data_IF_807347881620
#
_entry.id   IF_807347881620
#
_cell.length_a   1.000
_cell.length_b   1.000
_cell.length_c   1.000
_cell.angle_alpha   90.00
_cell.angle_beta   90.00
_cell.angle_gamma   90.00
#
_symmetry.space_group_name_H-M   'P 1'
#
loop_
_entity.id
_entity.type
_entity.pdbx_description
1 polymer ?
#
# COMPACT_ATOMS: atom_id res chain seq x y z
N UNK A 1 4.82 -48.28 -73.58
CA UNK A 1 5.81 -48.61 -71.97
C UNK A 1 5.60 -46.97 -71.59
N UNK A 2 4.27 -46.58 -70.98
CA UNK A 2 3.86 -45.50 -69.17
C UNK A 2 4.89 -46.10 -68.36
N UNK A 3 5.68 -45.10 -68.40
CA UNK A 3 6.35 -44.75 -66.50
C UNK A 3 5.75 -44.41 -65.60
N UNK A 4 4.90 -44.76 -64.52
CA UNK A 4 4.71 -44.57 -63.53
C UNK A 4 5.49 -43.66 -62.64
N UNK A 5 5.48 -42.50 -62.56
CA UNK A 5 6.25 -41.58 -61.40
C UNK A 5 5.20 -41.82 -60.29
N UNK A 6 6.09 -42.56 -58.78
CA UNK A 6 5.39 -42.21 -57.87
C UNK A 6 6.10 -41.32 -57.32
N UNK A 7 5.16 -40.30 -56.76
CA UNK A 7 5.17 -39.03 -56.08
C UNK A 7 5.47 -39.77 -54.44
N UNK A 8 6.42 -39.44 -53.62
CA UNK A 8 6.14 -39.30 -51.98
C UNK A 8 5.67 -38.26 -51.41
N UNK A 9 4.17 -38.42 -50.35
CA UNK A 9 3.76 -37.92 -49.65
C UNK A 9 4.25 -37.39 -48.70
N UNK A 10 4.91 -35.89 -48.55
CA UNK A 10 5.32 -35.18 -47.27
C UNK A 10 4.44 -35.52 -46.46
N UNK A 11 4.43 -35.62 -45.14
CA UNK A 11 3.81 -35.95 -43.78
C UNK A 11 3.74 -34.32 -43.14
N UNK A 12 3.24 -33.83 -42.86
CA UNK A 12 3.02 -32.56 -42.32
C UNK A 12 2.13 -32.71 -41.38
N UNK A 13 2.78 -32.94 -40.04
CA UNK A 13 1.81 -33.14 -38.50
C UNK A 13 3.06 -33.31 -37.69
N UNK A 14 3.41 -31.93 -37.29
CA UNK A 14 3.86 -31.66 -35.55
C UNK A 14 4.70 -30.22 -35.35
N UNK A 15 4.08 -29.10 -35.93
CA UNK A 15 4.45 -27.96 -35.81
C UNK A 15 3.36 -26.90 -35.14
N UNK A 16 2.10 -27.46 -34.78
CA UNK A 16 1.25 -26.52 -33.91
C UNK A 16 0.85 -27.01 -32.38
N UNK A 17 1.85 -27.58 -32.25
CA UNK A 17 1.27 -28.33 -30.49
C UNK A 17 2.54 -27.74 -29.48
N UNK A 18 3.48 -27.11 -30.05
CA UNK A 18 4.72 -26.29 -28.84
C UNK A 18 4.11 -24.86 -28.71
N UNK A 19 3.55 -24.12 -29.83
CA UNK A 19 3.31 -22.59 -30.38
C UNK A 19 1.98 -22.21 -28.94
N UNK A 20 0.85 -23.27 -28.66
CA UNK A 20 -0.06 -22.81 -27.67
C UNK A 20 0.33 -23.43 -26.38
N UNK A 21 1.05 -24.33 -26.16
CA UNK A 21 1.35 -24.12 -24.44
C UNK A 21 2.41 -23.02 -24.19
N UNK A 22 3.68 -22.46 -25.19
CA UNK A 22 3.92 -21.26 -24.78
C UNK A 22 3.29 -19.46 -24.83
N UNK A 23 2.25 -20.02 -25.44
CA UNK A 23 0.76 -19.03 -25.50
C UNK A 23 0.40 -19.04 -24.07
N UNK A 24 -0.20 -20.11 -23.76
CA UNK A 24 -0.95 -20.08 -21.96
C UNK A 24 0.02 -20.04 -20.92
N UNK A 25 1.75 -20.38 -21.52
CA UNK A 25 2.22 -20.05 -20.15
C UNK A 25 2.68 -18.23 -20.03
N UNK A 26 2.34 -17.49 -21.19
CA UNK A 26 2.72 -16.31 -21.13
C UNK A 26 1.21 -15.61 -20.61
N UNK A 27 0.37 -16.17 -21.08
CA UNK A 27 -0.43 -15.40 -20.59
C UNK A 27 -1.12 -15.99 -18.81
N UNK A 28 -0.83 -16.59 -18.23
CA UNK A 28 -0.81 -17.21 -16.93
C UNK A 28 0.29 -16.28 -16.14
N UNK A 29 1.27 -15.98 -16.57
CA UNK A 29 2.36 -15.24 -15.58
C UNK A 29 1.82 -13.80 -15.96
N UNK A 30 0.93 -13.09 -16.91
CA UNK A 30 0.29 -11.75 -16.70
C UNK A 30 -0.59 -11.75 -15.58
N UNK A 31 -1.27 -12.76 -15.50
CA UNK A 31 -2.64 -12.74 -14.06
C UNK A 31 -1.70 -12.66 -12.47
N UNK A 32 -0.67 -12.71 -12.48
CA UNK A 32 0.36 -12.33 -11.45
C UNK A 32 0.12 -10.57 -10.94
N UNK A 33 -0.80 -10.24 -10.76
CA UNK A 33 -1.22 -8.73 -10.02
C UNK A 33 -0.33 -9.05 -8.70
N UNK A 34 0.88 -8.01 -8.71
CA UNK A 34 1.35 -7.70 -7.24
C UNK A 34 0.01 -7.51 -6.60
N UNK A 35 -0.54 -8.77 -5.98
CA UNK A 35 -1.38 -7.78 -4.78
C UNK A 35 -0.41 -7.80 -3.56
N UNK A 36 -0.01 -6.47 -3.45
CA UNK A 36 0.89 -5.90 -2.39
C UNK A 36 0.53 -5.27 -1.29
N UNK A 37 -0.36 -5.86 -0.87
CA UNK A 37 -0.74 -5.73 0.74
C UNK A 37 0.01 -4.98 1.94
N UNK A 38 -0.22 -4.29 2.25
CA UNK A 38 0.20 -3.24 3.01
C UNK A 38 0.10 -4.05 4.26
N UNK A 39 1.34 -4.84 4.81
CA UNK A 39 1.44 -5.62 5.85
C UNK A 39 1.62 -4.83 7.02
N UNK A 40 2.35 -3.78 7.58
CA UNK A 40 3.23 -3.30 8.09
C UNK A 40 3.31 -1.39 8.13
N UNK A 41 3.30 -0.65 9.10
CA UNK A 41 3.62 1.01 8.78
C UNK A 41 5.66 1.13 8.63
N UNK A 42 5.63 1.94 7.11
CA UNK A 42 7.09 2.14 7.44
C UNK A 42 7.74 3.17 8.75
N UNK A 43 8.87 2.80 9.09
CA UNK A 43 9.69 3.25 9.73
C UNK A 43 10.01 4.60 9.50
N UNK A 44 9.67 5.31 11.22
CA UNK A 44 10.81 6.39 10.36
C UNK A 44 12.09 6.61 10.64
N UNK A 45 12.82 5.97 9.45
CA UNK A 45 14.35 6.12 9.15
C UNK A 45 15.17 7.20 9.37
N UNK A 46 14.48 8.36 8.98
CA UNK A 46 15.19 9.54 9.13
C UNK A 46 15.35 10.27 10.59
N UNK A 47 14.25 9.62 11.09
CA UNK A 47 13.81 10.28 12.65
C UNK A 47 15.57 9.08 13.69
N UNK A 48 14.87 8.12 13.31
CA UNK A 48 15.93 7.14 14.14
C UNK A 48 17.26 7.13 13.69
N UNK A 49 18.07 7.43 12.42
CA UNK A 49 19.46 7.57 11.75
C UNK A 49 19.59 8.92 12.62
N UNK A 50 18.79 10.02 13.01
CA UNK A 50 19.05 11.52 13.65
C UNK A 50 19.36 10.61 14.82
N UNK A 51 18.75 10.31 15.90
CA UNK A 51 18.54 9.85 17.13
C UNK A 51 20.10 8.75 17.80
N UNK A 52 19.84 7.62 16.51
CA UNK A 52 21.00 7.03 16.77
C UNK A 52 22.06 8.03 17.05
N UNK A 53 22.48 8.91 15.87
CA UNK A 53 23.37 9.67 16.51
C UNK A 53 23.57 10.63 17.51
N UNK A 54 22.59 10.77 17.91
CA UNK A 54 22.75 11.75 19.03
C UNK A 54 22.93 11.08 20.87
N UNK A 55 22.28 9.77 20.68
CA UNK A 55 21.82 9.24 22.11
C UNK A 55 22.93 7.78 21.99
N UNK A 56 23.35 7.66 20.84
CA UNK A 56 24.13 5.71 21.12
C UNK A 56 22.91 5.13 21.48
N UNK A 57 22.09 5.05 20.88
CA UNK A 57 20.82 3.98 20.66
C UNK A 57 21.11 2.44 19.87
N UNK A 58 21.08 1.57 20.10
CA UNK A 58 20.33 0.66 19.24
C UNK A 58 19.31 0.68 18.60
N UNK A 59 19.38 1.53 17.44
CA UNK A 59 17.98 1.56 16.78
C UNK A 59 17.20 0.34 16.35
N UNK A 60 17.75 -0.31 16.00
CA UNK A 60 17.22 -1.69 15.16
C UNK A 60 16.35 -1.97 16.12
N UNK A 61 16.46 -2.59 17.84
CA UNK A 61 15.68 -3.12 18.91
C UNK A 61 14.67 -2.24 19.46
N UNK A 62 14.82 -0.62 19.17
CA UNK A 62 13.98 0.61 19.31
C UNK A 62 12.93 0.21 18.50
N UNK A 63 13.28 0.19 17.16
CA UNK A 63 12.66 0.49 16.03
C UNK A 63 11.38 -1.00 16.10
N UNK A 64 11.90 -1.68 16.52
CA UNK A 64 10.84 -3.18 16.71
C UNK A 64 10.21 -3.06 17.71
N UNK A 65 10.66 -2.57 19.12
CA UNK A 65 9.79 -2.37 20.13
C UNK A 65 8.28 -1.49 19.63
N UNK A 66 8.71 -0.26 19.26
CA UNK A 66 8.03 0.70 18.45
C UNK A 66 6.88 -0.10 17.71
N UNK A 67 7.28 -0.77 16.66
CA UNK A 67 6.36 -1.38 15.82
C UNK A 67 5.46 -2.18 16.85
N UNK A 68 6.12 -3.03 17.56
CA UNK A 68 4.65 -4.32 18.05
C UNK A 68 3.89 -3.49 19.31
N UNK A 69 4.39 -2.04 19.75
CA UNK A 69 3.60 -1.28 20.20
C UNK A 69 2.48 -1.15 19.32
N UNK A 70 3.15 0.20 18.33
CA UNK A 70 1.90 0.57 16.98
C UNK A 70 1.45 -0.54 16.79
N UNK A 71 1.32 -2.04 16.32
CA UNK A 71 0.53 -2.89 15.78
C UNK A 71 -0.55 -3.24 17.26
N UNK A 72 0.36 -3.48 18.64
CA UNK A 72 -0.90 -3.83 19.40
C UNK A 72 -1.85 -2.66 19.58
N UNK A 73 -1.74 -1.05 19.52
CA UNK A 73 -2.58 -0.04 20.00
C UNK A 73 -3.11 0.19 18.59
N UNK A 74 -3.07 0.41 17.30
CA UNK A 74 -3.04 0.58 16.35
C UNK A 74 -3.74 -0.58 15.23
N UNK A 75 -3.17 -1.57 15.63
CA UNK A 75 -3.46 -2.70 14.47
C UNK A 75 -2.27 -2.38 13.29
N UNK A 76 -3.29 -3.25 12.34
CA UNK A 76 -2.39 -2.70 10.77
C UNK A 76 -2.57 -1.82 9.70
N UNK A 77 -2.00 -1.43 8.79
CA UNK A 77 -2.85 -0.23 7.45
C UNK A 77 -3.73 -0.94 7.19
N UNK A 78 -3.80 -2.81 7.11
CA UNK A 78 -5.36 -3.50 6.39
C UNK A 78 -6.28 -3.60 7.51
N UNK A 79 -5.94 -3.72 8.78
CA UNK A 79 -7.02 -3.55 9.91
C UNK A 79 -6.67 -2.88 11.13
N UNK A 80 -6.72 -1.90 10.72
CA UNK A 80 -6.62 -0.64 11.71
C UNK A 80 -7.64 -0.86 13.03
N UNK A 81 -7.36 -1.07 14.34
CA UNK A 81 -7.66 -0.81 15.43
C UNK A 81 -7.59 0.68 16.21
N UNK A 82 -8.80 0.92 16.96
CA UNK A 82 -8.23 1.81 18.05
C UNK A 82 -8.35 1.74 19.65
N UNK A 83 -7.48 2.60 20.20
CA UNK A 83 -7.23 1.78 21.49
C UNK A 83 -8.29 2.47 22.58
N UNK A 84 -9.39 1.89 22.49
CA UNK A 84 -10.54 2.50 23.63
C UNK A 84 -9.97 2.58 24.91
N UNK A 85 -9.32 1.49 25.72
CA UNK A 85 -9.27 1.89 26.90
C UNK A 85 -8.39 3.20 27.12
N UNK A 86 -7.28 3.04 26.23
CA UNK A 86 -6.43 4.38 26.47
C UNK A 86 -6.84 5.95 26.12
N UNK A 87 -7.42 6.17 24.95
CA UNK A 87 -8.00 7.01 24.60
C UNK A 87 -9.67 7.39 23.50
N UNK A 88 -10.56 7.16 24.50
CA UNK A 88 -12.05 7.29 24.12
C UNK A 88 -12.25 7.90 23.26
N UNK A 89 -12.78 7.24 22.62
CA UNK A 89 -13.81 7.65 21.02
C UNK A 89 -14.04 9.01 21.05
N UNK A 90 -15.14 9.27 21.72
CA UNK A 90 -15.84 10.69 22.25
C UNK A 90 -15.10 11.99 22.25
N UNK A 91 -13.75 11.49 22.73
CA UNK A 91 -12.81 12.96 22.73
C UNK A 91 -11.87 12.86 21.32
N UNK A 92 -11.59 11.98 20.36
CA UNK A 92 -10.51 12.66 19.50
C UNK A 92 -10.94 11.85 18.33
N UNK A 93 -11.61 10.80 17.79
CA UNK A 93 -12.09 10.09 16.70
C UNK A 93 -13.41 9.53 16.52
N UNK A 94 -14.34 9.83 15.48
CA UNK A 94 -15.29 9.13 15.38
C UNK A 94 -14.97 8.05 14.56
N UNK A 95 -14.95 6.90 15.47
CA UNK A 95 -14.64 5.73 15.08
C UNK A 95 -15.22 5.37 13.69
N UNK A 96 -16.69 5.62 13.00
CA UNK A 96 -17.19 5.56 12.37
C UNK A 96 -16.42 6.24 10.80
N UNK A 97 -15.90 7.52 11.07
CA UNK A 97 -15.08 8.10 9.81
C UNK A 97 -13.84 7.35 10.07
N UNK A 98 -12.99 6.86 11.13
CA UNK A 98 -11.81 6.42 10.94
C UNK A 98 -11.97 5.26 10.03
N UNK A 99 -13.35 3.67 10.45
CA UNK A 99 -13.30 2.74 9.41
C UNK A 99 -13.49 3.49 8.24
N UNK A 100 -13.93 4.19 7.53
CA UNK A 100 -14.03 4.32 5.86
C UNK A 100 -12.91 5.06 5.39
N UNK A 101 -12.03 5.39 6.19
CA UNK A 101 -10.88 6.28 5.93
C UNK A 101 -9.84 4.96 6.31
N UNK A 102 -9.67 4.59 6.86
CA UNK A 102 -8.29 3.39 7.34
C UNK A 102 -8.85 2.16 7.44
N UNK A 103 -7.82 1.48 6.76
CA UNK A 103 -7.80 -0.08 6.55
C UNK A 103 -7.70 -0.43 4.66
N UNK A 104 -7.76 -1.54 4.46
CA UNK A 104 -7.50 -2.17 3.19
C UNK A 104 -9.18 -1.36 2.21
N UNK A 105 -9.22 -1.51 1.12
CA UNK A 105 -10.10 -0.96 0.05
C UNK A 105 -11.31 -2.04 -0.07
N UNK A 106 -12.25 -1.97 0.31
CA UNK A 106 -13.61 -2.98 -0.19
C UNK A 106 -14.77 -1.70 -0.07
N UNK A 107 -15.91 -2.91 0.09
CA UNK A 107 -17.02 -1.85 -0.18
C UNK A 107 -18.01 -3.10 1.08
N UNK A 108 -19.51 -2.76 1.94
CA UNK A 108 -19.96 -2.88 2.49
C UNK A 108 -21.38 -3.77 1.38
N UNK A 109 -21.93 -4.06 2.26
CA UNK A 109 -23.35 -4.62 1.73
C UNK A 109 -24.19 -3.75 1.27
N UNK A 110 -24.29 -2.78 2.04
CA UNK A 110 -24.93 -1.55 1.90
C UNK A 110 -24.51 -0.23 1.10
N UNK A 111 -23.56 -0.87 0.00
CA UNK A 111 -22.65 -0.10 -0.97
C UNK A 111 -21.82 1.22 0.15
N UNK A 112 -21.48 1.05 1.38
CA UNK A 112 -20.47 1.94 2.12
C UNK A 112 -18.88 1.26 1.44
N UNK A 113 -18.37 2.19 0.96
CA UNK A 113 -16.99 2.01 0.86
C UNK A 113 -15.94 2.17 1.70
N UNK A 114 -15.24 1.92 1.49
CA UNK A 114 -14.06 1.87 2.97
C UNK A 114 -12.42 1.47 2.30
N UNK A 115 -11.50 2.07 3.21
CA UNK A 115 -10.15 2.36 2.87
C UNK A 115 -10.13 4.05 1.79
N UNK A 116 -10.88 4.33 2.12
CA UNK A 116 -10.74 5.41 1.19
C UNK A 116 -9.25 6.46 1.01
N UNK A 117 -8.43 6.16 2.33
CA UNK A 117 -6.78 6.63 2.25
C UNK A 117 -5.98 5.77 1.46
N UNK A 118 -6.42 4.69 1.58
CA UNK A 118 -5.13 3.75 0.49
C UNK A 118 -5.68 3.62 -0.71
N UNK A 119 -7.07 3.91 -1.04
CA UNK A 119 -7.46 4.05 -2.54
C UNK A 119 -6.86 5.37 -3.22
N UNK A 120 -7.38 6.45 -2.20
CA UNK A 120 -7.31 7.67 -2.90
C UNK A 120 -6.22 8.75 -2.20
N UNK A 121 -5.21 8.28 -1.55
CA UNK A 121 -4.11 8.94 -0.68
C UNK A 121 -2.57 8.34 -0.40
N UNK A 122 -2.49 6.91 -0.74
CA UNK A 122 -1.12 6.18 -0.10
C UNK A 122 -0.57 6.43 -1.30
N UNK A 123 -1.04 6.46 -2.73
CA UNK A 123 0.00 6.00 -3.95
C UNK A 123 0.53 7.81 -3.73
N UNK A 124 0.32 9.22 -3.48
CA UNK A 124 1.54 9.99 -3.34
C UNK A 124 1.51 10.11 -1.69
N UNK A 125 1.02 9.96 -0.83
CA UNK A 125 1.81 10.25 0.77
C UNK A 125 2.04 9.08 1.38
N UNK A 126 2.06 8.41 0.82
CA UNK A 126 2.24 6.80 1.06
C UNK A 126 1.31 6.19 1.93
N UNK A 127 1.70 4.85 2.65
CA UNK A 127 1.00 3.89 3.86
C UNK A 127 0.98 4.86 5.18
N UNK A 128 1.89 5.10 6.12
CA UNK A 128 2.16 6.07 7.02
C UNK A 128 2.11 7.83 6.94
N UNK A 129 1.75 8.19 5.57
CA UNK A 129 1.46 9.43 5.17
C UNK A 129 2.54 10.18 5.87
N UNK A 130 3.50 9.76 4.96
CA UNK A 130 5.08 10.72 5.46
C UNK A 130 5.56 11.30 3.79
N UNK A 131 4.63 11.79 2.71
CA UNK A 131 5.15 12.28 2.07
C UNK A 131 5.62 11.24 0.70
N UNK A 132 5.86 9.98 0.85
CA UNK A 132 6.66 9.32 -0.26
C UNK A 132 6.13 8.09 -0.46
N UNK A 133 5.33 8.40 -1.21
CA UNK A 133 4.12 7.51 -1.99
C UNK A 133 4.99 7.17 -3.37
N UNK A 134 4.57 6.13 -4.25
CA UNK A 134 5.29 5.71 -5.45
C UNK A 134 5.18 7.24 -6.00
N UNK A 135 4.00 7.31 -6.61
CA UNK A 135 4.34 8.90 -6.97
C UNK A 135 5.14 10.24 -7.26
N UNK A 136 5.22 10.25 -5.74
CA UNK A 136 5.95 11.47 -4.69
C UNK A 136 6.67 11.89 -5.45
N UNK A 137 8.04 11.01 -6.11
CA UNK A 137 8.97 11.26 -7.55
C UNK A 137 8.58 12.19 -8.37
N UNK A 138 7.16 12.22 -9.05
CA UNK A 138 7.01 12.80 -9.71
C UNK A 138 6.28 13.93 -9.67
N UNK A 139 5.90 14.42 -8.56
CA UNK A 139 5.33 15.58 -8.02
C UNK A 139 6.36 16.92 -7.92
N UNK A 140 6.22 17.75 -7.93
CA UNK A 140 6.76 19.17 -7.25
C UNK A 140 5.91 20.17 -7.08
N UNK A 141 5.93 21.01 -5.78
CA UNK A 141 6.77 20.58 -4.52
C UNK A 141 5.98 18.96 -4.18
N UNK A 142 6.54 18.41 -3.36
CA UNK A 142 6.80 16.90 -2.92
C UNK A 142 5.01 17.13 -2.09
N UNK A 143 4.85 15.86 -1.85
CA UNK A 143 3.76 15.84 -1.16
C UNK A 143 3.48 15.53 0.13
N UNK A 144 3.05 16.48 0.58
CA UNK A 144 3.09 16.98 2.48
C UNK A 144 3.19 15.26 3.19
N UNK A 145 4.21 15.57 4.48
CA UNK A 145 4.29 14.85 5.63
C UNK A 145 3.41 15.11 6.20
N UNK A 146 2.33 13.82 6.94
CA UNK A 146 1.22 14.56 7.86
C UNK A 146 1.28 13.77 9.17
N UNK A 147 2.55 13.23 9.12
CA UNK A 147 3.02 12.89 10.82
C UNK A 147 2.89 13.84 11.53
N UNK A 148 3.21 15.21 10.96
CA UNK A 148 3.56 16.65 11.98
C UNK A 148 2.37 16.79 12.57
N UNK A 149 1.20 16.48 11.83
CA UNK A 149 -0.01 17.12 11.95
C UNK A 149 -0.22 18.93 11.31
N UNK A 150 0.53 19.17 10.29
CA UNK A 150 0.48 20.47 9.91
C UNK A 150 -0.10 19.89 8.80
N UNK A 151 -0.56 20.80 8.35
CA UNK A 151 -1.76 20.96 6.84
C UNK A 151 -1.69 22.32 6.29
N UNK A 152 -1.84 22.47 5.13
CA UNK A 152 -1.96 23.23 4.28
C UNK A 152 -3.43 24.38 4.45
N UNK A 153 -4.59 23.46 4.34
CA UNK A 153 -5.68 24.33 4.59
C UNK A 153 -6.25 23.78 5.78
N UNK A 154 -6.28 24.20 6.42
CA UNK A 154 -7.11 24.24 8.03
C UNK A 154 -7.82 26.00 8.32
N UNK A 155 -8.97 25.61 8.86
CA UNK A 155 -9.18 27.06 9.72
C UNK A 155 -8.51 27.54 11.21
N UNK A 156 -7.78 26.67 11.24
CA UNK A 156 -6.46 27.72 11.98
C UNK A 156 -5.59 28.32 12.30
N UNK A 157 -5.07 28.99 12.85
CA UNK A 157 -3.55 29.61 11.93
C UNK A 157 -2.73 28.62 12.18
N UNK A 158 -1.05 29.42 11.68
CA UNK A 158 -0.31 28.93 10.63
C UNK A 158 0.46 28.19 12.19
N UNK A 159 0.73 26.96 12.04
CA UNK A 159 1.13 25.85 12.75
C UNK A 159 0.36 25.64 14.09
N UNK A 160 -0.84 26.11 13.96
CA UNK A 160 -1.19 25.28 15.01
C UNK A 160 -2.53 23.84 14.49
N UNK A 161 -2.65 23.09 15.12
CA UNK A 161 -3.44 21.97 14.60
C UNK A 161 -4.84 22.41 13.67
N UNK A 162 -5.17 21.62 12.96
CA UNK A 162 -5.90 21.79 12.93
C UNK A 162 -7.69 21.49 13.37
N UNK A 163 -8.86 22.33 13.54
CA UNK A 163 -9.60 21.84 14.14
C UNK A 163 -10.38 21.21 13.94
N UNK A 164 -10.97 20.37 15.04
CA UNK A 164 -12.53 18.96 14.52
C UNK A 164 -13.43 19.14 13.45
N UNK A 165 -13.86 20.36 13.46
CA UNK A 165 -15.07 20.95 12.89
C UNK A 165 -14.84 21.08 11.48
#
# INVERSE_FOLDING_TARGET
MYLLIHRPKKSSKSVCRRSNIALIFVSVVTLVGCDSRIEKFDPNEVFSLTLAKSESVDMGQAQEDVTKVIEKLFGTPESPTWPQDLIPEETLVQTERLRRAAGGVSSEQDGTHLGLFQEHCVVCHGVSGNGRGPASQFQNPYPRDFRPGIFKWKLTDRAEKPSRE
#
